data_IF_885856186113
#
_entry.id   IF_885856186113
#
_cell.length_a   1.000
_cell.length_b   1.000
_cell.length_c   1.000
_cell.angle_alpha   90.00
_cell.angle_beta   90.00
_cell.angle_gamma   90.00
#
_symmetry.space_group_name_H-M   'P 1'
#
loop_
_entity.id
_entity.type
_entity.pdbx_description
1 polymer ?
#
# COMPACT_ATOMS: atom_id res chain seq x y z
N UNK A 1 -30.40 -5.57 -7.15
CA UNK A 1 -30.02 -4.30 -6.69
C UNK A 1 -28.51 -4.88 -6.35
N UNK A 2 -27.55 -3.77 -7.27
CA UNK A 2 -26.11 -3.69 -7.12
C UNK A 2 -26.00 -3.00 -5.63
N UNK A 3 -25.22 -3.44 -4.81
CA UNK A 3 -25.13 -3.72 -3.49
C UNK A 3 -23.74 -2.56 -3.71
N UNK A 4 -23.46 -1.17 -3.08
CA UNK A 4 -22.21 -0.87 -2.84
C UNK A 4 -21.80 -0.94 -1.73
N UNK A 5 -20.39 -1.34 -1.50
CA UNK A 5 -19.49 -0.95 -0.10
C UNK A 5 -18.68 -0.21 -0.43
N UNK A 6 -18.30 0.57 0.96
CA UNK A 6 -17.95 1.72 1.18
C UNK A 6 -16.33 1.48 2.53
N UNK A 7 -15.38 1.81 1.59
CA UNK A 7 -14.00 1.18 2.16
C UNK A 7 -13.45 2.75 2.99
N UNK A 8 -12.98 2.61 4.06
CA UNK A 8 -12.35 3.49 4.75
C UNK A 8 -10.49 3.09 5.14
N UNK A 9 -9.88 3.78 4.92
CA UNK A 9 -8.23 3.88 5.45
C UNK A 9 -7.72 5.24 5.93
N UNK A 10 -7.08 5.05 7.00
CA UNK A 10 -6.36 6.14 7.47
C UNK A 10 -4.96 5.18 7.07
N UNK A 11 -3.90 5.81 6.30
CA UNK A 11 -2.31 5.05 6.60
C UNK A 11 -1.64 5.68 8.06
N UNK A 12 -0.48 4.70 8.49
CA UNK A 12 0.15 5.25 9.30
C UNK A 12 0.88 6.62 9.61
N UNK A 13 0.76 7.35 8.21
CA UNK A 13 1.47 8.84 8.11
C UNK A 13 0.27 9.76 8.66
N UNK A 14 -1.15 9.24 8.61
CA UNK A 14 -2.18 10.07 9.22
C UNK A 14 -2.08 11.42 8.71
N UNK A 15 -1.93 11.02 7.31
CA UNK A 15 -2.12 12.31 6.62
C UNK A 15 -3.74 13.25 6.18
N UNK A 16 -4.28 11.78 6.03
CA UNK A 16 -6.33 11.85 5.83
C UNK A 16 -6.63 10.53 5.65
N UNK A 17 -7.97 10.45 5.07
CA UNK A 17 -8.35 9.66 4.84
C UNK A 17 -8.73 9.11 4.04
N UNK A 18 -8.59 8.01 3.51
CA UNK A 18 -9.18 7.63 1.99
C UNK A 18 -10.46 7.04 1.73
N UNK A 19 -11.47 7.35 1.30
CA UNK A 19 -12.49 6.87 1.14
C UNK A 19 -13.07 5.88 -0.56
N UNK A 20 -13.35 4.86 -0.43
CA UNK A 20 -13.44 4.35 -1.53
C UNK A 20 -14.80 3.93 -1.84
N UNK A 21 -15.55 3.61 -3.06
CA UNK A 21 -16.86 3.02 -3.47
C UNK A 21 -16.30 1.73 -4.14
N UNK A 22 -17.12 0.69 -3.93
CA UNK A 22 -16.83 -0.43 -4.87
C UNK A 22 -18.04 -1.03 -5.17
N UNK A 23 -17.91 -1.94 -6.41
CA UNK A 23 -18.94 -2.55 -6.25
C UNK A 23 -17.97 -4.24 -6.03
N UNK A 24 -18.74 -4.80 -5.01
CA UNK A 24 -17.51 -6.12 -4.38
C UNK A 24 -17.83 -7.19 -5.03
N UNK A 25 -18.69 -7.48 -6.19
CA UNK A 25 -19.07 -8.61 -7.22
C UNK A 25 -20.03 -8.20 -8.59
N UNK A 26 -19.47 -8.15 -9.49
CA UNK A 26 -17.61 -8.37 -9.74
C UNK A 26 -17.09 -7.15 -9.49
N UNK A 27 -15.71 -7.10 -8.84
CA UNK A 27 -15.17 -6.29 -7.85
C UNK A 27 -14.88 -5.28 -8.88
N UNK A 28 -15.13 -4.08 -8.42
CA UNK A 28 -14.69 -2.79 -9.20
C UNK A 28 -14.84 -1.34 -8.50
N UNK A 29 -13.79 -1.15 -8.39
CA UNK A 29 -13.77 0.66 -7.65
C UNK A 29 -14.93 1.26 -8.51
N UNK A 30 -15.67 2.25 -7.71
CA UNK A 30 -16.40 3.21 -8.74
C UNK A 30 -15.74 4.59 -8.69
N UNK A 31 -15.03 4.97 -7.54
CA UNK A 31 -15.02 6.33 -7.41
C UNK A 31 -14.14 6.32 -5.91
N UNK A 32 -13.15 6.91 -5.52
CA UNK A 32 -12.26 7.02 -4.54
C UNK A 32 -12.02 8.87 -4.41
N UNK A 33 -11.50 9.01 -3.04
CA UNK A 33 -11.03 10.07 -2.88
C UNK A 33 -10.47 10.47 -1.40
N UNK A 34 -9.01 11.00 -1.41
CA UNK A 34 -8.46 11.09 -0.01
C UNK A 34 -8.96 12.72 0.33
N UNK A 35 -9.04 12.77 1.44
CA UNK A 35 -9.17 13.83 2.55
C UNK A 35 -7.94 14.27 3.52
N UNK A 36 -7.39 15.48 2.97
CA UNK A 36 -6.61 15.70 4.23
C UNK A 36 -6.88 16.05 5.42
N UNK A 37 -5.94 15.48 6.27
CA UNK A 37 -6.34 16.11 7.99
C UNK A 37 -5.94 17.19 7.75
N UNK A 38 -6.80 18.36 9.23
CA UNK A 38 -5.79 19.35 9.42
C UNK A 38 -4.44 18.86 10.21
N UNK A 39 -3.63 19.77 9.93
CA UNK A 39 -2.01 19.26 10.49
C UNK A 39 -2.41 19.01 12.03
N UNK A 40 -3.05 19.50 12.62
CA UNK A 40 -3.09 19.86 14.11
C UNK A 40 -3.69 18.31 14.56
N UNK A 41 -4.69 17.83 13.73
CA UNK A 41 -5.18 16.54 14.09
C UNK A 41 -4.30 15.55 13.56
N UNK A 42 -3.70 15.81 12.46
CA UNK A 42 -2.44 15.03 12.17
C UNK A 42 -1.54 14.59 13.16
N UNK A 43 -0.59 15.64 13.64
CA UNK A 43 -0.14 16.15 15.04
C UNK A 43 -0.52 15.11 16.10
N UNK A 44 -1.60 15.29 16.45
CA UNK A 44 -2.68 14.73 17.46
C UNK A 44 -2.62 12.68 17.33
N UNK A 45 -3.15 12.76 16.19
CA UNK A 45 -2.53 11.10 15.63
C UNK A 45 -1.61 10.60 15.61
N UNK A 46 -0.62 11.06 15.33
CA UNK A 46 1.41 10.64 15.54
C UNK A 46 1.29 10.93 17.08
N UNK A 47 0.65 11.35 17.68
CA UNK A 47 1.49 11.40 19.39
C UNK A 47 0.54 10.46 20.20
N UNK A 48 -0.82 10.21 19.39
CA UNK A 48 -2.32 9.28 20.26
C UNK A 48 -1.97 8.20 20.76
N UNK A 49 -0.64 7.26 20.67
CA UNK A 49 0.19 6.26 21.63
C UNK A 49 0.77 7.04 23.17
N UNK A 50 0.97 8.23 23.04
CA UNK A 50 0.94 8.68 24.38
C UNK A 50 -0.11 9.25 25.31
N UNK A 51 -1.21 9.45 24.85
CA UNK A 51 -2.72 9.80 25.45
C UNK A 51 -3.09 9.24 26.50
N UNK A 52 -3.63 9.48 27.60
CA UNK A 52 -4.58 9.24 28.50
C UNK A 52 -5.47 8.19 28.07
N UNK A 53 -6.17 7.34 28.80
CA UNK A 53 -7.31 6.76 28.78
C UNK A 53 -8.36 7.39 28.04
N UNK A 54 -8.62 8.88 28.57
CA UNK A 54 -10.01 9.79 28.41
C UNK A 54 -9.69 10.34 27.42
N UNK A 55 -8.04 10.72 27.13
CA UNK A 55 -8.42 11.44 25.93
C UNK A 55 -8.14 10.76 24.44
N UNK A 56 -7.57 9.39 24.74
CA UNK A 56 -7.30 8.47 23.77
C UNK A 56 -9.09 8.21 23.25
N UNK A 57 -9.81 8.09 24.17
CA UNK A 57 -11.78 7.75 24.10
C UNK A 57 -12.37 8.78 23.56
N UNK A 58 -12.15 10.13 24.02
CA UNK A 58 -12.69 11.25 23.23
C UNK A 58 -11.89 11.11 21.90
N UNK A 59 -10.82 10.98 21.54
CA UNK A 59 -9.95 11.07 19.82
C UNK A 59 -10.69 9.93 19.00
N UNK A 60 -10.75 8.79 20.06
CA UNK A 60 -11.60 7.38 18.96
C UNK A 60 -12.80 8.21 18.32
N UNK A 61 -14.22 8.72 19.31
CA UNK A 61 -15.01 8.92 18.94
C UNK A 61 -15.30 10.25 17.75
N UNK A 62 -14.00 11.33 18.46
CA UNK A 62 -13.94 12.26 17.31
C UNK A 62 -14.03 11.81 16.08
N UNK A 63 -12.70 11.30 15.93
CA UNK A 63 -12.59 10.34 14.66
C UNK A 63 -13.90 9.73 13.80
N UNK A 64 -14.37 8.81 14.93
CA UNK A 64 -15.93 8.00 14.22
C UNK A 64 -16.68 9.26 13.53
N UNK A 65 -17.38 10.43 14.55
CA UNK A 65 -18.02 11.40 14.13
C UNK A 65 -17.31 12.23 12.75
N UNK A 66 -15.64 12.18 12.33
CA UNK A 66 -15.15 13.16 11.39
C UNK A 66 -15.54 12.01 10.15
N UNK A 67 -15.64 10.95 10.57
CA UNK A 67 -15.15 9.37 9.43
C UNK A 67 -16.88 10.09 8.58
N UNK A 68 -17.76 9.92 9.59
CA UNK A 68 -19.04 9.79 9.02
C UNK A 68 -19.49 11.29 8.51
N UNK A 69 -19.00 12.59 8.78
CA UNK A 69 -19.30 13.52 8.03
C UNK A 69 -18.20 13.69 7.07
N UNK A 70 -17.01 12.64 6.93
CA UNK A 70 -16.33 12.81 5.35
C UNK A 70 -17.56 11.62 4.67
N UNK A 71 -17.77 10.60 4.83
CA UNK A 71 -18.60 9.76 4.47
C UNK A 71 -20.06 10.69 3.67
N UNK A 72 -20.61 11.41 4.49
CA UNK A 72 -21.75 12.30 3.77
C UNK A 72 -21.36 12.95 2.88
N UNK A 73 -19.88 13.28 2.97
CA UNK A 73 -19.37 14.61 2.04
C UNK A 73 -19.20 14.05 0.60
N UNK A 74 -18.80 12.76 0.56
CA UNK A 74 -18.24 11.64 -0.04
C UNK A 74 -19.54 11.03 -1.15
N UNK A 75 -20.66 10.70 -0.65
CA UNK A 75 -21.44 10.18 -1.34
C UNK A 75 -21.98 10.96 -1.79
N UNK A 76 -22.19 12.60 -1.39
CA UNK A 76 -22.70 13.91 -1.74
C UNK A 76 -21.99 14.06 -3.44
N UNK A 77 -20.69 14.36 -2.86
CA UNK A 77 -19.63 14.72 -4.08
C UNK A 77 -19.87 13.41 -5.08
N UNK A 78 -20.13 12.41 -5.12
CA UNK A 78 -19.89 11.27 -6.00
C UNK A 78 -21.37 10.84 -6.53
N UNK A 79 -22.46 11.53 -5.76
CA UNK A 79 -23.92 10.91 -6.53
C UNK A 79 -24.22 10.02 -6.29
N UNK A 80 -23.38 8.87 -5.06
CA UNK A 80 -23.66 7.44 -4.43
C UNK A 80 -24.80 8.03 -3.89
N UNK A 81 -26.04 7.08 -4.17
CA UNK A 81 -27.47 7.05 -3.32
C UNK A 81 -26.90 6.28 -1.74
N UNK A 82 -27.22 6.56 -0.85
CA UNK A 82 -27.43 6.30 0.31
C UNK A 82 -27.69 4.64 0.48
N UNK A 83 -29.25 4.13 -0.14
CA UNK A 83 -29.64 3.73 -0.66
C UNK A 83 -29.33 1.99 -1.15
N UNK A 84 -28.48 2.45 -1.78
CA UNK A 84 -27.38 1.37 -2.32
C UNK A 84 -26.30 0.78 -1.85
N UNK A 85 -25.95 1.51 -0.51
CA UNK A 85 -24.68 1.20 -0.01
C UNK A 85 -25.20 -0.02 1.23
N UNK A 86 -24.35 -0.86 1.20
CA UNK A 86 -24.85 -2.00 1.91
C UNK A 86 -23.57 -2.41 2.97
N UNK A 87 -23.15 -1.64 3.02
CA UNK A 87 -21.30 -1.68 4.36
C UNK A 87 -20.38 -0.91 4.34
N UNK A 88 -20.26 -0.22 5.39
CA UNK A 88 -18.69 0.75 5.91
C UNK A 88 -17.54 -0.56 5.67
N UNK A 89 -16.35 -0.35 5.55
CA UNK A 89 -14.99 -1.62 6.12
C UNK A 89 -14.33 0.42 6.64
N UNK A 90 -14.07 0.10 7.50
CA UNK A 90 -13.22 0.99 8.79
C UNK A 90 -12.22 0.52 8.98
N UNK A 91 -11.06 0.33 8.46
CA UNK A 91 -9.62 0.42 9.11
C UNK A 91 -9.23 0.85 11.00
N UNK A 92 -9.89 2.31 10.50
CA UNK A 92 -9.76 3.45 11.66
C UNK A 92 -8.44 4.10 10.98
N UNK A 93 -7.92 4.76 12.30
CA UNK A 93 -6.80 5.00 12.25
C UNK A 93 -5.31 3.76 13.44
N UNK A 94 -4.55 3.06 13.15
CA UNK A 94 -3.43 2.69 13.88
C UNK A 94 -2.98 3.38 15.09
N UNK A 95 -3.25 3.53 16.19
CA UNK A 95 -2.84 3.98 17.27
C UNK A 95 -1.41 3.25 18.34
N UNK A 96 -1.63 1.92 18.21
CA UNK A 96 -0.61 0.96 18.65
C UNK A 96 -0.47 -0.04 17.94
N UNK A 97 0.52 -0.87 17.67
CA UNK A 97 0.83 -2.50 16.93
C UNK A 97 2.04 -3.13 17.69
N UNK A 98 1.54 -3.87 18.48
CA UNK A 98 2.81 -4.73 19.08
C UNK A 98 2.65 -6.41 18.84
N UNK A 99 2.47 -6.33 18.31
CA UNK A 99 2.16 -8.10 17.46
C UNK A 99 2.93 -9.09 18.95
N UNK A 100 4.64 -8.34 18.99
CA UNK A 100 5.63 -9.19 19.61
C UNK A 100 5.69 -8.73 20.56
N UNK A 101 5.04 -7.54 21.91
CA UNK A 101 4.61 -7.41 23.01
C UNK A 101 4.89 -8.28 24.03
N UNK A 102 4.78 -8.42 25.95
CA UNK A 102 4.54 -9.78 26.11
C UNK A 102 3.63 -9.65 26.47
N UNK A 103 2.44 -9.04 26.05
CA UNK A 103 0.83 -9.10 25.70
C UNK A 103 0.37 -8.99 24.22
N UNK A 104 0.79 -9.36 23.38
CA UNK A 104 0.16 -9.11 21.89
C UNK A 104 -0.99 -8.43 21.33
N UNK A 105 -0.57 -7.42 21.00
CA UNK A 105 -1.94 -6.27 20.98
C UNK A 105 -2.12 -5.59 19.83
N UNK A 106 -2.88 -4.69 19.71
CA UNK A 106 -2.79 -3.82 18.51
C UNK A 106 -4.84 -2.77 18.54
N UNK A 107 -3.79 -1.05 18.51
CA UNK A 107 -5.47 -0.63 18.91
C UNK A 107 -5.60 0.42 17.37
N UNK A 108 -6.38 -0.23 16.91
CA UNK A 108 -7.23 0.96 15.60
C UNK A 108 -8.38 1.86 16.25
N UNK A 109 -8.07 3.14 16.11
CA UNK A 109 -9.47 4.09 17.05
C UNK A 109 -10.45 4.83 15.50
N UNK A 110 -11.56 5.22 15.58
CA UNK A 110 -12.39 5.37 14.82
C UNK A 110 -14.02 4.61 14.66
N UNK A 111 -14.56 5.65 16.34
CA UNK A 111 -16.00 5.13 16.54
C UNK A 111 -17.14 4.42 15.03
N UNK A 112 -16.78 3.26 15.43
CA UNK A 112 -17.72 2.27 14.71
C UNK A 112 -19.14 2.73 14.81
N UNK A 113 -19.39 2.67 16.27
CA UNK A 113 -20.97 3.46 16.75
C UNK A 113 -21.19 4.56 16.19
N UNK A 114 -20.78 5.23 15.95
CA UNK A 114 -20.86 6.77 15.72
C UNK A 114 -20.75 6.97 14.50
N UNK A 115 -20.27 5.97 13.61
CA UNK A 115 -20.14 5.93 11.96
C UNK A 115 -20.96 5.48 11.80
N UNK A 116 -21.84 4.16 12.50
CA UNK A 116 -23.14 3.36 12.02
C UNK A 116 -24.30 4.02 11.70
N UNK A 117 -24.29 4.96 13.38
CA UNK A 117 -25.80 6.01 13.55
C UNK A 117 -25.96 6.95 12.66
N UNK A 118 -24.91 7.39 12.08
CA UNK A 118 -24.77 8.70 11.37
C UNK A 118 -24.95 8.45 9.80
N UNK A 119 -24.61 7.10 9.35
CA UNK A 119 -24.93 6.59 8.17
C UNK A 119 -26.08 5.93 7.73
N UNK A 120 -25.91 5.13 8.67
CA UNK A 120 -27.54 4.19 8.72
C UNK A 120 -27.34 3.06 8.24
N UNK A 121 -25.88 2.28 8.18
CA UNK A 121 -25.73 1.06 7.55
C UNK A 121 -24.44 0.12 8.16
N UNK A 122 -24.20 -1.25 8.17
CA UNK A 122 -23.62 -1.61 8.81
C UNK A 122 -22.18 -1.22 8.84
N UNK A 123 -20.88 -1.27 10.21
CA UNK A 123 -19.53 -0.98 9.60
C UNK A 123 -19.05 -2.16 10.38
N UNK A 124 -17.88 -2.47 9.20
CA UNK A 124 -16.88 -3.84 9.58
C UNK A 124 -16.16 -3.10 10.06
N UNK A 125 -15.34 -2.98 11.30
CA UNK A 125 -14.29 -2.57 12.30
C UNK A 125 -13.18 -2.96 12.12
N UNK A 126 -12.05 -2.80 13.07
CA UNK A 126 -11.13 -4.19 13.89
C UNK A 126 -10.61 -5.21 12.96
N UNK A 127 -10.36 -5.14 11.40
CA UNK A 127 -9.94 -6.44 11.10
C UNK A 127 -8.60 -7.01 11.36
N UNK A 128 -7.74 -6.22 12.48
CA UNK A 128 -6.28 -6.56 12.84
C UNK A 128 -6.49 -7.49 14.17
N UNK A 129 -7.58 -7.61 15.41
CA UNK A 129 -7.47 -8.05 16.44
C UNK A 129 -7.14 -9.35 16.21
N UNK A 130 -8.18 -10.16 15.28
CA UNK A 130 -8.88 -11.19 15.43
C UNK A 130 -7.67 -11.58 14.93
N UNK A 131 -6.59 -11.30 14.05
CA UNK A 131 -5.49 -12.10 12.84
C UNK A 131 -4.44 -12.53 14.37
N UNK A 132 -4.26 -11.20 15.19
CA UNK A 132 -3.20 -11.52 16.65
C UNK A 132 -3.59 -12.64 17.85
N UNK A 133 -5.33 -12.49 17.70
CA UNK A 133 -5.78 -13.54 18.66
C UNK A 133 -5.66 -14.88 17.94
N UNK A 134 -5.49 -15.33 16.87
CA UNK A 134 -4.83 -16.66 16.17
C UNK A 134 -3.74 -16.53 15.81
N UNK A 135 -2.53 -15.46 16.91
CA UNK A 135 -0.78 -15.85 16.34
C UNK A 135 -0.39 -15.06 15.46
N UNK A 136 -0.92 -14.43 14.40
CA UNK A 136 -0.60 -13.52 13.59
C UNK A 136 0.19 -12.10 13.87
N UNK A 137 0.37 -11.62 13.01
CA UNK A 137 1.28 -10.32 13.24
C UNK A 137 0.10 -9.04 13.33
N UNK A 138 -0.91 -9.05 12.90
CA UNK A 138 -2.26 -8.35 12.54
C UNK A 138 -2.32 -7.79 10.92
N UNK A 139 -0.83 -8.24 10.64
CA UNK A 139 -0.24 -7.56 9.10
C UNK A 139 0.71 -8.39 8.69
N UNK A 140 0.68 -7.97 7.04
CA UNK A 140 -0.48 -7.43 6.37
C UNK A 140 -1.52 -7.87 5.83
N UNK A 141 -2.45 -7.12 5.56
CA UNK A 141 -4.01 -7.44 4.85
C UNK A 141 -4.03 -7.61 3.61
N UNK A 142 -3.34 -7.06 3.09
CA UNK A 142 -3.17 -6.69 1.37
C UNK A 142 -3.33 -7.78 0.71
N UNK A 143 -1.94 -9.07 1.10
CA UNK A 143 -2.13 -10.13 0.30
C UNK A 143 -3.27 -11.12 -0.05
N UNK A 144 -4.59 -10.97 0.60
CA UNK A 144 -6.00 -11.60 0.63
C UNK A 144 -6.54 -10.98 -0.59
N UNK A 145 -6.46 -9.83 -0.30
CA UNK A 145 -7.02 -8.69 -1.66
C UNK A 145 -6.13 -9.24 -2.47
N UNK A 146 -5.08 -9.13 -2.66
CA UNK A 146 -4.22 -9.57 -3.62
C UNK A 146 -4.74 -11.28 -4.96
N UNK A 147 -4.90 -12.20 -3.72
CA UNK A 147 -5.29 -13.65 -3.83
C UNK A 147 -6.50 -13.33 -4.37
N UNK A 148 -7.59 -12.49 -3.89
CA UNK A 148 -9.04 -12.37 -4.46
C UNK A 148 -9.28 -12.10 -6.05
N UNK A 149 -8.14 -10.90 -6.26
CA UNK A 149 -8.11 -10.53 -7.66
C UNK A 149 -7.45 -11.36 -8.60
N UNK A 150 -6.09 -12.07 -8.18
CA UNK A 150 -5.41 -12.32 -8.85
C UNK A 150 -5.13 -13.74 -9.13
N UNK A 151 -5.62 -14.13 -7.91
CA UNK A 151 -5.20 -16.04 -7.54
C UNK A 151 -5.67 -16.89 -7.84
N UNK A 152 -6.96 -16.77 -8.78
CA UNK A 152 -7.45 -17.30 -9.82
C UNK A 152 -6.77 -17.89 -11.25
N UNK A 153 -6.33 -16.55 -11.27
CA UNK A 153 -5.71 -16.08 -12.51
C UNK A 153 -4.08 -16.88 -13.07
N UNK A 154 -3.71 -16.78 -14.22
CA UNK A 154 -2.11 -17.31 -14.22
C UNK A 154 -1.36 -16.40 -13.51
N UNK A 155 -0.24 -17.08 -13.33
CA UNK A 155 0.51 -16.26 -11.87
C UNK A 155 0.94 -15.28 -12.69
N UNK A 156 1.47 -14.05 -11.83
CA UNK A 156 2.02 -13.07 -12.05
C UNK A 156 2.83 -12.23 -11.02
N UNK A 157 3.51 -11.31 -11.22
CA UNK A 157 4.13 -10.83 -10.63
C UNK A 157 3.55 -9.59 -9.67
N UNK A 158 3.24 -9.27 -8.87
CA UNK A 158 2.95 -7.84 -8.17
C UNK A 158 3.90 -7.03 -7.70
N UNK A 159 4.55 -5.82 -7.90
CA UNK A 159 5.23 -4.87 -7.73
C UNK A 159 4.96 -4.02 -6.67
N UNK A 160 4.82 -4.01 -5.60
CA UNK A 160 4.73 -2.30 -4.84
C UNK A 160 6.05 -1.11 -4.77
N UNK A 161 5.87 -0.34 -5.64
CA UNK A 161 6.68 0.29 -5.53
C UNK A 161 6.61 1.93 -4.82
N UNK A 162 7.00 1.73 -3.11
CA UNK A 162 6.36 2.62 -2.39
C UNK A 162 7.74 3.57 -2.07
N UNK A 163 8.31 3.64 -0.81
CA UNK A 163 10.01 4.12 -0.87
C UNK A 163 11.02 3.06 -0.93
N UNK A 164 10.39 1.93 -0.69
CA UNK A 164 11.45 0.48 -0.68
C UNK A 164 10.46 -0.26 -2.23
N UNK A 165 10.84 -0.41 -2.84
CA UNK A 165 9.99 -1.81 -3.59
C UNK A 165 9.97 -3.39 -2.91
N UNK A 166 8.70 -3.76 -3.54
CA UNK A 166 8.85 -5.41 -2.53
C UNK A 166 8.07 -6.10 -3.80
N UNK A 167 7.94 -7.67 -4.08
CA UNK A 167 7.33 -8.28 -4.62
C UNK A 167 6.13 -8.95 -3.98
N UNK A 168 5.06 -9.46 -4.32
CA UNK A 168 4.90 -10.70 -4.31
C UNK A 168 4.39 -11.77 -5.72
N UNK A 169 4.45 -12.53 -5.72
CA UNK A 169 3.94 -13.65 -6.54
C UNK A 169 2.49 -14.02 -6.64
N UNK A 170 1.25 -13.82 -7.20
CA UNK A 170 0.18 -14.34 -7.20
C UNK A 170 -0.36 -15.28 -8.54
N UNK A 171 -0.96 -16.19 -8.42
CA UNK A 171 -1.83 -16.91 -8.92
C UNK A 171 -2.20 -18.28 -9.24
N UNK A 172 -2.90 -19.04 -9.57
CA UNK A 172 -3.62 -20.18 -9.41
C UNK A 172 -1.99 -21.43 -9.28
N UNK A 173 -2.10 -21.87 -8.13
CA UNK A 173 -1.14 -22.76 -7.83
C UNK A 173 0.27 -22.26 -7.25
N UNK A 174 -0.04 -21.17 -6.80
CA UNK A 174 1.09 -20.17 -6.39
C UNK A 174 0.68 -20.44 -4.59
N UNK A 175 1.96 -20.22 -3.97
CA UNK A 175 1.95 -20.05 -2.85
C UNK A 175 2.10 -18.37 -3.03
N UNK A 176 1.81 -17.58 -2.34
CA UNK A 176 2.06 -16.37 -2.07
C UNK A 176 3.21 -16.20 -1.41
N UNK A 177 3.99 -15.29 -2.33
CA UNK A 177 5.63 -15.16 -1.50
C UNK A 177 5.97 -13.71 -1.81
N UNK A 178 6.45 -12.79 -1.20
CA UNK A 178 7.19 -11.45 -0.68
C UNK A 178 7.90 -11.85 -0.37
N UNK A 179 8.90 -10.33 -0.87
CA UNK A 179 10.58 -10.44 -0.29
C UNK A 179 10.53 -8.48 -0.69
N UNK A 180 11.85 -8.18 -0.14
CA UNK A 180 12.14 -6.63 -0.67
C UNK A 180 13.04 -6.80 -1.54
N UNK A 181 13.36 -5.63 -2.42
CA UNK A 181 13.95 -5.89 -3.79
C UNK A 181 15.05 -4.96 -3.76
N UNK A 182 14.89 -3.79 -3.10
CA UNK A 182 15.79 -2.67 -3.36
C UNK A 182 14.93 -1.33 -3.08
N UNK A 183 15.55 -0.03 -3.39
CA UNK A 183 14.76 1.19 -3.61
C UNK A 183 13.82 0.91 -4.56
N UNK A 184 12.66 2.16 -3.58
CA UNK A 184 11.35 2.49 -4.99
C UNK A 184 11.69 3.79 -5.09
N UNK A 185 11.00 4.74 -4.46
CA UNK A 185 11.05 6.05 -4.88
C UNK A 185 12.08 7.00 -3.83
N UNK A 186 12.16 6.17 -3.13
CA UNK A 186 12.60 6.86 -1.71
C UNK A 186 14.31 7.55 -2.09
N UNK A 187 15.11 7.16 -2.97
CA UNK A 187 16.33 7.86 -3.26
C UNK A 187 16.07 8.78 -4.22
N UNK A 188 14.86 9.27 -5.47
CA UNK A 188 14.44 9.75 -6.10
C UNK A 188 14.15 10.86 -5.33
N UNK A 189 13.31 10.72 -4.62
CA UNK A 189 12.36 11.68 -3.90
C UNK A 189 13.53 12.42 -3.48
N UNK A 190 14.46 12.26 -2.46
CA UNK A 190 15.16 12.63 -2.02
C UNK A 190 16.21 14.09 -2.24
N UNK A 191 16.34 12.82 -3.82
CA UNK A 191 17.28 14.26 -4.88
C UNK A 191 16.39 15.01 -5.61
N UNK A 192 15.06 14.71 -5.76
CA UNK A 192 14.10 15.64 -6.36
C UNK A 192 13.83 16.55 -5.14
N UNK A 193 13.80 16.35 -4.22
CA UNK A 193 13.79 17.00 -2.66
C UNK A 193 15.17 18.56 -2.85
N UNK A 194 16.09 17.85 -2.94
CA UNK A 194 17.29 18.46 -2.57
C UNK A 194 17.65 19.48 -4.07
N UNK A 195 17.56 18.69 -5.11
CA UNK A 195 17.76 19.91 -6.17
C UNK A 195 16.82 20.64 -6.96
N UNK A 196 15.75 20.14 -6.74
CA UNK A 196 14.45 20.63 -7.25
C UNK A 196 13.61 21.27 -6.26
N UNK A 197 13.70 21.19 -5.53
CA UNK A 197 12.72 21.96 -4.01
C UNK A 197 11.21 21.14 -4.30
N UNK A 198 11.19 19.69 -4.55
CA UNK A 198 9.71 19.45 -5.21
C UNK A 198 9.51 17.59 -4.24
N UNK A 199 8.63 17.24 -3.98
CA UNK A 199 8.48 16.08 -3.28
C UNK A 199 8.99 14.59 -3.62
N UNK A 200 8.59 14.57 -5.35
CA UNK A 200 8.65 13.94 -6.00
C UNK A 200 8.86 14.00 -7.39
N UNK A 201 9.60 13.41 -7.98
CA UNK A 201 9.37 13.21 -9.67
C UNK A 201 8.41 12.71 -10.21
N UNK A 202 7.49 14.08 -10.30
CA UNK A 202 6.24 13.80 -10.92
C UNK A 202 6.23 13.35 -12.58
N UNK A 203 5.09 12.22 -12.77
CA UNK A 203 5.48 11.46 -14.22
C UNK A 203 7.09 10.69 -14.63
N UNK A 204 7.85 11.41 -13.89
CA UNK A 204 9.26 10.83 -14.18
C UNK A 204 9.48 11.97 -14.80
N UNK A 205 9.54 13.20 -15.07
CA UNK A 205 9.86 14.18 -16.09
C UNK A 205 11.62 14.79 -15.99
N UNK A 206 11.54 14.63 -14.59
CA UNK A 206 13.06 15.62 -14.22
C UNK A 206 14.25 14.09 -14.58
N UNK A 207 13.45 12.83 -14.39
CA UNK A 207 14.51 11.64 -14.95
C UNK A 207 14.51 11.54 -15.95
N UNK A 208 13.74 11.63 -17.21
CA UNK A 208 13.40 11.50 -18.67
C UNK A 208 14.31 12.80 -19.14
N UNK A 209 14.79 13.58 -18.60
CA UNK A 209 15.72 15.01 -19.38
C UNK A 209 17.35 14.32 -18.92
N UNK A 210 17.68 13.65 -17.97
CA UNK A 210 18.94 13.35 -17.74
C UNK A 210 18.85 11.69 -18.50
N UNK A 211 20.64 11.70 -18.64
CA UNK A 211 21.23 10.46 -19.17
C UNK A 211 21.91 9.30 -18.10
N UNK A 212 21.30 7.96 -17.68
CA UNK A 212 21.55 7.31 -16.56
C UNK A 212 22.98 6.86 -17.00
N UNK A 213 23.58 6.93 -15.49
CA UNK A 213 25.47 6.16 -15.15
C UNK A 213 25.00 4.41 -15.29
N UNK A 214 24.92 3.69 -16.26
CA UNK A 214 24.39 2.46 -16.40
C UNK A 214 25.53 1.56 -15.64
N UNK A 215 26.77 2.56 -15.59
CA UNK A 215 28.08 1.89 -15.23
C UNK A 215 28.29 2.19 -13.70
N UNK A 216 27.94 3.07 -13.07
CA UNK A 216 27.75 2.80 -11.72
C UNK A 216 26.56 2.26 -11.11
N UNK A 217 25.33 2.19 -11.54
CA UNK A 217 24.45 1.10 -11.39
C UNK A 217 24.75 -0.17 -11.52
N UNK A 218 25.35 -0.71 -12.50
CA UNK A 218 26.14 -1.87 -12.26
C UNK A 218 26.93 -2.53 -11.57
N UNK A 219 27.62 -1.45 -10.87
CA UNK A 219 28.68 -1.57 -9.64
C UNK A 219 28.12 -1.91 -8.57
N UNK A 220 26.72 -0.89 -8.15
CA UNK A 220 25.94 -0.96 -7.05
C UNK A 220 24.91 -2.24 -6.88
N UNK A 221 24.80 -2.92 -7.61
CA UNK A 221 23.80 -3.98 -8.03
C UNK A 221 24.98 -5.33 -8.15
N UNK A 222 26.24 -5.26 -7.34
CA UNK A 222 27.25 -6.40 -6.95
C UNK A 222 27.07 -6.35 -5.21
N UNK A 223 26.35 -4.90 -4.63
CA UNK A 223 26.49 -5.25 -3.35
C UNK A 223 25.63 -6.25 -2.77
N UNK A 224 25.98 -7.36 -1.42
CA UNK A 224 25.32 -8.43 -1.16
C UNK A 224 23.93 -8.16 -1.31
N UNK A 225 23.10 -7.34 -0.37
CA UNK A 225 21.92 -7.00 -0.42
C UNK A 225 21.15 -8.24 -1.86
N UNK A 226 22.15 -7.58 -3.24
CA UNK A 226 20.94 -7.71 -4.56
C UNK A 226 21.13 -9.30 -4.47
N UNK A 227 22.06 -9.92 -3.94
CA UNK A 227 22.50 -11.25 -4.59
C UNK A 227 22.20 -12.29 -3.36
N UNK A 228 21.37 -12.06 -2.22
CA UNK A 228 20.80 -12.44 -1.12
C UNK A 228 19.75 -13.16 -1.52
N UNK A 229 19.45 -14.31 -1.38
CA UNK A 229 18.22 -15.17 -1.82
C UNK A 229 17.19 -14.89 -0.84
N UNK A 230 16.00 -14.72 -1.05
CA UNK A 230 14.51 -14.35 -0.17
C UNK A 230 14.61 -15.59 0.92
N UNK A 231 14.11 -15.19 1.97
CA UNK A 231 12.93 -14.47 2.62
C UNK A 231 14.41 -13.30 2.73
N UNK A 232 13.70 -11.67 2.32
CA UNK A 232 15.13 -10.53 2.43
C UNK A 232 14.05 -9.24 3.03
N UNK A 233 14.13 -8.44 4.12
CA UNK A 233 13.83 -7.47 4.10
C UNK A 233 14.67 -6.32 4.30
N UNK A 234 14.31 -5.07 4.17
CA UNK A 234 15.08 -4.13 4.16
C UNK A 234 14.38 -2.81 5.60
N UNK A 235 15.28 -2.27 5.91
CA UNK A 235 14.71 -0.92 7.01
C UNK A 235 14.26 0.03 6.02
N UNK A 236 13.44 0.68 6.41
CA UNK A 236 13.11 2.20 5.37
C UNK A 236 14.00 2.92 5.32
N UNK A 237 14.85 3.02 6.06
CA UNK A 237 15.88 3.48 5.86
C UNK A 237 17.47 3.23 5.21
N UNK A 238 17.36 1.61 5.03
CA UNK A 238 18.75 1.28 4.09
C UNK A 238 18.94 1.85 3.06
N UNK A 239 17.99 2.94 1.88
CA UNK A 239 18.31 3.67 1.11
C UNK A 239 17.91 5.05 1.45
N UNK A 240 18.35 5.52 2.51
CA UNK A 240 18.30 7.02 3.01
C UNK A 240 19.15 7.96 2.39
N UNK A 241 18.95 9.26 2.89
CA UNK A 241 19.93 10.24 2.59
C UNK A 241 21.78 9.69 2.71
N UNK A 242 22.42 8.75 3.55
CA UNK A 242 23.57 8.40 3.53
C UNK A 242 23.97 7.45 2.22
N UNK A 243 22.68 6.78 2.20
CA UNK A 243 22.92 5.94 1.12
C UNK A 243 23.33 6.61 -0.57
N UNK A 244 22.48 8.03 -0.78
CA UNK A 244 22.96 9.12 -1.75
C UNK A 244 24.23 9.26 -1.95
N UNK A 245 24.38 9.93 0.01
CA UNK A 245 25.75 10.78 -0.13
C UNK A 245 27.07 9.98 -0.64
N UNK A 246 26.88 8.38 -0.09
CA UNK A 246 27.84 8.05 -0.44
C UNK A 246 28.32 7.14 -1.23
N UNK A 247 27.51 6.61 -2.08
CA UNK A 247 27.21 6.17 -3.42
C UNK A 247 26.90 6.82 -4.76
N UNK A 248 26.54 7.89 -4.47
CA UNK A 248 26.31 8.85 -5.27
C UNK A 248 26.89 10.82 -5.42
N UNK A 249 27.26 11.06 -4.45
CA UNK A 249 28.37 12.17 -3.88
C UNK A 249 29.30 12.43 -4.89
N UNK A 250 29.91 11.27 -4.63
CA UNK A 250 31.41 11.17 -5.76
C UNK A 250 31.62 11.03 -6.99
N UNK A 251 30.24 11.08 -7.37
CA UNK A 251 29.79 10.54 -9.21
C UNK A 251 28.19 11.81 -9.38
N UNK A 252 28.19 12.75 -8.25
CA UNK A 252 27.11 13.41 -8.62
C UNK A 252 27.30 14.16 -10.26
N UNK A 253 26.55 14.12 -10.96
CA UNK A 253 26.65 14.49 -12.51
C UNK A 253 26.89 16.19 -11.80
N UNK A 254 27.15 16.39 -12.91
CA UNK A 254 27.27 18.56 -12.79
C UNK A 254 25.52 18.66 -13.32
N UNK A 255 25.08 17.62 -13.84
CA UNK A 255 23.71 18.11 -14.28
C UNK A 255 22.69 16.70 -12.79
N UNK A 256 21.83 17.64 -12.05
CA UNK A 256 20.82 16.93 -11.17
C UNK A 256 19.92 15.96 -12.44
N UNK A 257 20.00 16.58 -13.86
CA UNK A 257 18.73 15.43 -14.76
C UNK A 257 19.43 14.44 -14.65
N UNK A 258 20.79 13.89 -14.52
CA UNK A 258 21.40 12.69 -15.18
C UNK A 258 21.62 11.85 -13.83
N UNK A 259 21.25 12.72 -12.52
CA UNK A 259 21.18 12.01 -10.97
C UNK A 259 20.04 11.53 -11.50
N UNK A 260 18.19 11.99 -11.31
CA UNK A 260 17.28 11.45 -11.51
C UNK A 260 17.46 10.56 -12.22
N UNK A 261 17.64 10.38 -13.49
CA UNK A 261 17.98 9.14 -14.31
C UNK A 261 18.55 8.19 -14.24
N UNK A 262 19.89 8.22 -13.36
CA UNK A 262 20.39 7.44 -12.57
C UNK A 262 19.88 6.34 -11.43
N UNK A 263 18.92 7.61 -10.69
CA UNK A 263 18.67 7.37 -9.83
C UNK A 263 17.16 5.82 -9.60
N UNK A 264 16.43 6.74 -10.91
CA UNK A 264 15.21 5.77 -11.50
C UNK A 264 15.62 4.32 -12.10
N UNK A 265 16.59 4.89 -12.85
CA UNK A 265 17.37 3.09 -13.86
C UNK A 265 17.86 2.05 -12.58
N UNK A 266 18.51 2.83 -11.68
CA UNK A 266 19.19 2.34 -10.43
C UNK A 266 17.90 1.34 -9.77
N UNK A 267 16.60 1.70 -9.63
CA UNK A 267 15.53 1.24 -8.90
C UNK A 267 15.10 0.20 -10.11
N UNK A 268 15.07 0.43 -10.84
CA UNK A 268 14.14 -0.59 -12.20
C UNK A 268 15.42 -1.25 -12.52
N UNK A 269 16.64 -1.53 -12.29
CA UNK A 269 17.93 -2.53 -12.55
C UNK A 269 17.37 -3.39 -11.64
N UNK A 270 17.48 -2.98 -10.44
CA UNK A 270 17.35 -4.04 -9.04
C UNK A 270 16.20 -4.22 -9.31
N UNK A 271 15.06 -3.91 -9.27
CA UNK A 271 13.76 -4.66 -9.71
C UNK A 271 13.68 -5.58 -11.29
N UNK A 272 14.66 -5.59 -11.50
CA UNK A 272 14.87 -6.47 -13.30
C UNK A 272 15.73 -7.75 -12.68
N UNK A 273 16.52 -7.34 -12.01
CA UNK A 273 17.76 -8.26 -11.58
C UNK A 273 16.77 -9.41 -10.42
N UNK A 274 16.16 -8.73 -9.82
CA UNK A 274 15.27 -9.15 -8.75
C UNK A 274 14.14 -10.09 -9.31
N UNK A 275 13.79 -10.04 -10.77
CA UNK A 275 12.74 -10.82 -11.03
C UNK A 275 13.16 -12.09 -11.81
N UNK A 276 14.64 -11.46 -12.51
CA UNK A 276 15.45 -12.46 -13.32
C UNK A 276 16.02 -13.50 -12.46
N UNK A 277 16.30 -13.07 -11.37
CA UNK A 277 17.34 -13.98 -9.79
C UNK A 277 16.36 -14.79 -8.97
N UNK A 278 15.13 -14.24 -8.74
CA UNK A 278 14.07 -15.19 -7.62
C UNK A 278 12.89 -15.70 -8.32
N UNK A 279 12.04 -15.09 -9.29
CA UNK A 279 11.18 -15.15 -9.65
C UNK A 279 10.76 -16.36 -10.32
N UNK A 280 10.01 -17.21 -10.11
CA UNK A 280 9.77 -18.29 -11.05
C UNK A 280 9.36 -18.04 -12.47
N UNK A 281 9.73 -18.59 -13.08
CA UNK A 281 9.73 -18.51 -15.01
C UNK A 281 7.98 -18.64 -15.15
N UNK A 282 7.42 -19.50 -14.58
CA UNK A 282 6.09 -20.00 -14.70
C UNK A 282 5.13 -18.36 -13.86
N UNK A 283 5.81 -17.53 -13.56
CA UNK A 283 4.97 -15.97 -13.01
C UNK A 283 5.89 -15.32 -13.53
N UNK A 284 6.90 -15.27 -14.64
CA UNK A 284 7.91 -14.39 -15.24
C UNK A 284 6.68 -13.94 -17.26
N UNK A 285 5.63 -13.71 -16.98
CA UNK A 285 4.57 -12.87 -17.95
C UNK A 285 3.99 -12.01 -18.00
N UNK A 286 3.64 -11.41 -16.58
CA UNK A 286 3.29 -9.90 -16.56
C UNK A 286 3.92 -9.37 -15.10
N UNK A 287 4.26 -8.14 -14.85
CA UNK A 287 5.03 -7.57 -14.03
C UNK A 287 3.39 -6.31 -13.97
N UNK A 288 2.74 -6.65 -12.86
CA UNK A 288 1.58 -5.65 -12.38
C UNK A 288 2.30 -4.48 -11.03
N UNK A 289 2.95 -3.58 -11.61
CA UNK A 289 3.34 -2.28 -10.95
C UNK A 289 2.28 -2.02 -9.99
N UNK A 290 2.16 -1.53 -8.78
CA UNK A 290 1.12 -0.60 -7.58
C UNK A 290 2.48 0.34 -7.16
N UNK A 291 1.72 1.16 -5.96
CA UNK A 291 2.15 1.84 -4.99
C UNK A 291 2.25 3.45 -5.75
N UNK A 292 2.89 4.36 -5.31
CA UNK A 292 3.66 5.80 -6.08
C UNK A 292 4.21 5.46 -7.05
N UNK A 293 5.36 4.65 -7.78
CA UNK A 293 5.79 4.48 -8.78
C UNK A 293 4.83 4.35 -10.33
N UNK A 294 4.07 4.02 -10.14
CA UNK A 294 2.81 3.67 -11.04
C UNK A 294 2.73 4.33 -11.83
N UNK A 295 3.17 5.70 -11.54
CA UNK A 295 2.73 7.18 -11.60
C UNK A 295 3.93 7.44 -12.49
N UNK A 296 5.23 6.97 -12.02
CA UNK A 296 6.74 7.61 -13.58
C UNK A 296 6.73 6.60 -14.27
N UNK A 297 6.45 7.47 -15.16
CA UNK A 297 6.61 7.22 -16.79
C UNK A 297 7.88 6.38 -17.00
N UNK A 298 8.94 7.46 -16.72
CA UNK A 298 10.44 7.32 -17.43
C UNK A 298 10.77 5.87 -16.51
N UNK A 299 10.06 5.71 -15.01
CA UNK A 299 10.64 3.76 -14.08
C UNK A 299 10.29 2.84 -14.99
N UNK A 300 8.68 3.07 -15.45
CA UNK A 300 8.44 2.34 -15.72
C UNK A 300 8.85 1.62 -17.43
N UNK A 301 9.03 2.81 -18.18
CA UNK A 301 10.06 2.52 -19.43
C UNK A 301 10.88 1.93 -19.29
N UNK A 302 12.04 2.35 -18.27
CA UNK A 302 13.54 1.18 -17.93
C UNK A 302 13.24 0.14 -17.63
N UNK A 303 11.90 -0.34 -16.75
CA UNK A 303 11.64 -1.59 -16.72
C UNK A 303 11.04 -2.20 -17.62
N UNK A 304 10.47 -1.85 -18.51
CA UNK A 304 10.09 -2.70 -19.90
C UNK A 304 11.28 -2.65 -20.90
N UNK A 305 12.09 -1.64 -20.76
CA UNK A 305 13.93 -1.80 -21.84
C UNK A 305 14.29 -3.08 -21.08
N UNK A 306 14.32 -3.48 -19.43
CA UNK A 306 15.54 -4.34 -18.57
C UNK A 306 14.27 -5.68 -19.12
N UNK A 307 13.39 -5.57 -19.08
CA UNK A 307 12.56 -7.00 -18.67
C UNK A 307 11.24 -7.16 -20.60
N UNK A 308 12.14 -7.10 -21.57
CA UNK A 308 11.40 -7.13 -22.70
C UNK A 308 10.89 -8.55 -23.00
N UNK A 309 10.82 -9.25 -22.24
CA UNK A 309 9.84 -10.58 -21.96
C UNK A 309 8.73 -10.43 -21.14
N UNK A 310 8.49 -9.54 -20.60
CA UNK A 310 7.92 -9.30 -19.30
C UNK A 310 6.74 -8.32 -19.81
N UNK A 311 5.60 -8.47 -20.12
CA UNK A 311 4.41 -7.34 -19.86
C UNK A 311 4.29 -6.55 -18.40
N UNK A 312 4.69 -5.94 -18.72
CA UNK A 312 4.88 -4.39 -17.17
C UNK A 312 3.47 -3.50 -17.80
N UNK A 313 2.49 -3.61 -16.28
CA UNK A 313 1.72 -3.40 -16.47
C UNK A 313 1.16 -2.61 -15.51
N UNK A 314 0.25 -2.12 -15.20
CA UNK A 314 0.17 -0.92 -13.49
C UNK A 314 -1.27 -1.47 -13.18
N UNK A 315 -1.27 -1.58 -11.91
CA UNK A 315 -2.60 -1.71 -11.33
C UNK A 315 -3.86 -0.73 -12.16
N UNK A 316 -3.18 0.64 -12.29
CA UNK A 316 -4.36 1.42 -13.14
C UNK A 316 -4.61 0.85 -14.39
N UNK A 317 -4.45 -0.08 -14.91
CA UNK A 317 -4.35 -0.93 -16.55
C UNK A 317 -5.74 -2.01 -16.13
N UNK A 318 -5.82 -1.98 -14.51
CA UNK A 318 -6.88 -2.71 -14.30
C UNK A 318 -8.18 -2.65 -13.64
N UNK A 319 -7.92 -0.74 -13.67
CA UNK A 319 -9.05 0.31 -12.60
C UNK A 319 -8.56 0.03 -11.16
N UNK A 320 -8.04 -0.33 -10.76
CA UNK A 320 -7.18 -0.55 -9.47
C UNK A 320 -6.25 0.68 -9.01
N UNK A 321 -6.72 2.09 -9.10
CA UNK A 321 -6.02 3.09 -8.68
C UNK A 321 -4.88 2.67 -7.28
N UNK A 322 -3.60 2.34 -7.25
CA UNK A 322 -2.77 2.76 -6.05
C UNK A 322 -3.26 3.36 -5.04
N UNK A 323 -3.56 4.39 -5.05
CA UNK A 323 -4.19 5.71 -3.93
C UNK A 323 -5.51 4.74 -3.02
N UNK A 324 -5.92 4.12 -4.20
CA UNK A 324 -7.33 3.54 -3.71
C UNK A 324 -7.43 2.27 -3.00
N UNK A 325 -6.58 1.36 -3.67
CA UNK A 325 -6.12 0.29 -3.23
C UNK A 325 -6.91 -0.23 -1.84
N UNK A 326 -6.27 -0.22 -0.81
CA UNK A 326 -5.88 0.20 0.38
C UNK A 326 -7.34 -0.31 0.79
N UNK A 327 -8.08 1.02 0.54
CA UNK A 327 -9.43 1.50 1.04
C UNK A 327 -11.01 0.59 0.45
N UNK A 328 -10.26 -0.07 -1.00
CA UNK A 328 -10.88 -0.69 -2.00
C UNK A 328 -11.18 -2.32 -1.16
N UNK A 329 -10.02 -2.52 -0.80
CA UNK A 329 -9.90 -3.64 -0.09
C UNK A 329 -10.42 -3.94 1.54
N UNK A 330 -10.20 -2.95 2.01
CA UNK A 330 -11.48 -2.82 3.62
C UNK A 330 -12.87 -2.72 3.07
N UNK A 331 -13.27 -2.18 2.16
CA UNK A 331 -14.63 -1.88 1.35
C UNK A 331 -15.31 -3.60 1.23
N UNK A 332 -14.08 -4.08 0.36
CA UNK A 332 -14.10 -6.04 0.38
C UNK A 332 -13.90 -6.44 1.11
N UNK A 333 -13.28 -6.80 2.11
CA UNK A 333 -13.43 -6.87 3.40
C UNK A 333 -14.82 -7.26 4.85
N UNK A 334 -15.41 -6.09 4.41
CA UNK A 334 -16.46 -5.46 5.42
C UNK A 334 -17.65 -6.59 4.36
N UNK A 335 -17.62 -6.32 3.27
CA UNK A 335 -18.47 -7.51 2.43
C UNK A 335 -18.10 -8.55 2.39
N UNK A 336 -17.56 -9.18 2.50
CA UNK A 336 -17.13 -10.96 2.72
C UNK A 336 -17.48 -11.02 4.29
N UNK A 337 -17.23 -10.35 5.06
CA UNK A 337 -17.76 -10.46 6.57
C UNK A 337 -19.57 -10.66 6.61
N UNK A 338 -19.90 -9.27 6.17
CA UNK A 338 -21.05 -9.73 6.10
C UNK A 338 -22.19 -11.06 5.43
N UNK A 339 -21.04 -11.80 4.56
CA UNK A 339 -21.28 -12.48 3.51
C UNK A 339 -20.94 -13.98 4.33
N UNK A 340 -20.17 -13.94 5.86
CA UNK A 340 -19.73 -14.81 6.32
C UNK A 340 -18.37 -15.40 6.20
N UNK A 341 -18.06 -15.20 5.05
CA UNK A 341 -16.89 -15.72 3.65
C UNK A 341 -15.27 -15.30 4.36
N UNK A 342 -14.57 -15.75 4.38
CA UNK A 342 -13.23 -15.51 4.56
C UNK A 342 -12.48 -14.31 4.28
N UNK A 343 -12.12 -13.37 4.19
CA UNK A 343 -11.31 -12.18 4.17
C UNK A 343 -9.85 -12.43 4.37
N UNK A 344 -9.21 -13.47 4.90
CA UNK A 344 -7.94 -13.57 5.18
C UNK A 344 -6.73 -14.68 4.94
N UNK A 345 -5.71 -13.76 4.36
CA UNK A 345 -5.02 -14.79 4.17
C UNK A 345 -3.72 -15.20 5.74
N UNK A 346 -3.85 -16.09 6.04
CA UNK A 346 -2.99 -16.60 7.56
C UNK A 346 -1.62 -16.79 7.07
N UNK A 347 -1.81 -16.69 5.93
CA UNK A 347 -0.02 -17.38 5.56
C UNK A 347 0.95 -16.18 5.45
N UNK A 348 0.41 -15.05 5.13
CA UNK A 348 0.79 -13.69 5.13
C UNK A 348 1.22 -13.03 6.19
N UNK A 349 0.11 -13.52 7.51
CA UNK A 349 0.77 -13.08 8.94
C UNK A 349 1.07 -13.89 9.84
N UNK A 350 1.22 -15.16 9.67
CA UNK A 350 1.57 -15.99 10.82
C UNK A 350 0.49 -16.86 11.18
N UNK A 351 -0.82 -16.88 11.34
CA UNK A 351 -2.12 -16.81 12.21
C UNK A 351 -1.89 -18.09 11.63
N UNK A 352 -2.48 -19.22 12.50
CA UNK A 352 -2.73 -20.90 12.70
C UNK A 352 -3.78 -20.81 11.37
N UNK A 353 -4.55 -19.89 11.03
CA UNK A 353 -5.72 -20.64 10.12
C UNK A 353 -6.38 -19.46 9.49
N UNK A 354 -6.82 -19.43 8.10
CA UNK A 354 -7.29 -18.35 7.89
C UNK A 354 -8.55 -18.21 8.33
N UNK A 355 -9.31 -16.97 8.58
CA UNK A 355 -10.49 -16.74 9.38
C UNK A 355 -11.30 -15.72 8.54
N UNK A 356 -12.54 -15.05 9.02
CA UNK A 356 -13.51 -14.10 8.94
C UNK A 356 -12.81 -12.77 10.43
N UNK A 357 -12.24 -12.09 9.24
CA UNK A 357 -11.67 -10.62 10.58
C UNK A 357 -12.89 -9.84 10.16
N UNK A 358 -13.11 -8.82 11.40
CA UNK A 358 -13.48 -7.79 11.44
C UNK A 358 -14.87 -8.18 12.44
N UNK A 359 -15.06 -6.66 12.96
CA UNK A 359 -16.67 -6.98 14.10
C UNK A 359 -17.16 -6.24 13.53
N UNK A 360 -18.84 -6.38 13.36
CA UNK A 360 -20.00 -5.80 12.83
C UNK A 360 -20.63 -5.40 14.17
N UNK A 361 -20.59 -3.66 13.47
CA UNK A 361 -21.42 -2.91 14.37
C UNK A 361 -22.09 -2.70 13.53
N UNK A 362 -23.77 -2.27 13.99
CA UNK A 362 -25.62 -2.33 13.02
C UNK A 362 -25.47 -1.16 13.47
#
# INVERSE_FOLDING_TARGET
MTKIALGLMSGTSADGLTVCAVYPKPFQILCFKNYAYPASLQKRLLSAYQLTAPELSALHYELGALYARLVKKFLKEFSVSPKNLCVIGSHGQTVYHGPHDKVPNTLQIADASALACEIGVPVVSDFRAKDIALGGEGAPLMPFFDEYIWGKRIPKILLNIGGISNFSVVGKGQQTAGFDVGPGNTLIDLACQHFFRKPFDKDGHLAARGIPDKTLVGKLLKQKFFSQKPPKSLDKNAFGTDYLKKYFKTTLPQNPYDLMATLTYFTAAAIAKAVKDFVPAKAQRELVVSGGGCYNKTLLNYLKELLPHLKVSTTLSYHIDPQAKEAAAFALFAWLTLQKKINHCARATGARKNTILGKITL
#
